data_IF_122731685248
#
_entry.id   IF_122731685248
#
_cell.length_a   1.000
_cell.length_b   1.000
_cell.length_c   1.000
_cell.angle_alpha   90.00
_cell.angle_beta   90.00
_cell.angle_gamma   90.00
#
_symmetry.space_group_name_H-M   'P 1'
#
loop_
_entity.id
_entity.type
_entity.pdbx_description
1 polymer ?
#
# COMPACT_ATOMS: atom_id res chain seq x y z
N UNK A 1 -11.51 -5.88 -16.58
CA UNK A 1 -10.22 -5.24 -16.34
C UNK A 1 -9.33 -6.11 -16.03
N UNK A 2 -7.85 -6.59 -16.00
CA UNK A 2 -7.07 -6.99 -15.07
C UNK A 2 -6.50 -6.03 -13.98
N UNK A 3 -6.49 -6.07 -12.92
CA UNK A 3 -5.85 -4.93 -11.78
C UNK A 3 -4.40 -5.68 -11.67
N UNK A 4 -3.27 -4.77 -11.96
CA UNK A 4 -2.13 -5.24 -11.26
C UNK A 4 -1.50 -4.95 -10.01
N UNK A 5 -0.89 -6.55 -9.21
CA UNK A 5 -0.50 -6.10 -8.08
C UNK A 5 0.84 -5.65 -8.01
N UNK A 6 1.22 -4.31 -7.05
CA UNK A 6 2.71 -3.87 -7.31
C UNK A 6 2.99 -4.36 -6.09
N UNK A 7 4.69 -4.83 -6.13
CA UNK A 7 5.06 -4.77 -4.73
C UNK A 7 6.95 -4.22 -4.78
N UNK A 8 6.88 -3.61 -3.50
CA UNK A 8 7.87 -2.63 -3.27
C UNK A 8 8.84 -2.92 -2.73
N UNK A 9 10.20 -3.80 -2.99
CA UNK A 9 11.04 -4.03 -1.98
C UNK A 9 12.11 -3.29 -1.48
N UNK A 10 12.16 -2.43 -1.86
CA UNK A 10 13.50 -1.00 -2.02
C UNK A 10 12.92 -0.02 -1.48
N UNK A 11 13.82 0.81 -0.53
CA UNK A 11 13.53 1.94 -0.40
C UNK A 11 13.15 3.12 -1.30
N UNK A 12 11.73 3.95 -1.07
CA UNK A 12 10.72 4.49 -2.26
C UNK A 12 10.30 5.69 -1.47
N UNK A 13 9.61 6.74 -2.67
CA UNK A 13 8.65 7.63 -1.83
C UNK A 13 7.45 7.05 -3.10
N UNK A 14 6.52 6.83 -2.44
CA UNK A 14 5.61 6.53 -3.21
C UNK A 14 4.70 7.88 -2.41
N UNK A 15 3.83 8.68 -4.23
CA UNK A 15 2.68 9.64 -3.50
C UNK A 15 1.51 9.80 -4.75
N UNK A 16 0.89 10.62 -4.99
CA UNK A 16 -0.45 10.80 -5.52
C UNK A 16 0.03 12.01 -6.78
N UNK A 17 -0.22 11.82 -7.68
CA UNK A 17 -0.20 12.67 -8.18
C UNK A 17 -1.22 12.65 -10.05
N UNK A 18 -2.24 13.83 -9.94
CA UNK A 18 -2.93 13.47 -11.11
C UNK A 18 -3.70 12.01 -11.02
N UNK A 19 -4.30 11.55 -10.38
CA UNK A 19 -4.82 10.35 -10.60
C UNK A 19 -3.96 9.10 -10.24
N UNK A 20 -2.58 9.44 -10.12
CA UNK A 20 -1.66 8.31 -10.50
C UNK A 20 -0.86 8.15 -9.07
N UNK A 21 -0.25 6.80 -9.01
CA UNK A 21 0.88 6.74 -8.46
C UNK A 21 2.07 7.03 -8.68
N UNK A 22 3.24 7.63 -8.05
CA UNK A 22 4.02 8.27 -8.53
C UNK A 22 5.31 7.25 -7.53
N UNK A 23 6.17 6.94 -8.54
CA UNK A 23 7.32 6.45 -7.83
C UNK A 23 8.43 6.61 -7.76
N UNK A 24 9.09 7.44 -6.71
CA UNK A 24 10.57 8.22 -7.00
C UNK A 24 11.58 6.99 -5.99
N UNK A 25 12.73 6.70 -6.62
CA UNK A 25 13.62 6.48 -5.63
C UNK A 25 14.55 7.58 -4.60
N UNK A 26 14.55 7.69 -3.52
CA UNK A 26 15.14 8.40 -2.48
C UNK A 26 16.92 8.60 -2.78
N UNK A 27 17.34 7.71 -3.14
CA UNK A 27 18.89 8.06 -3.95
C UNK A 27 18.86 9.24 -5.00
N UNK A 28 17.70 8.67 -6.07
CA UNK A 28 17.79 9.98 -7.11
C UNK A 28 17.38 11.68 -6.43
N UNK A 29 16.27 11.17 -5.56
CA UNK A 29 15.77 12.29 -5.41
C UNK A 29 16.62 13.21 -4.25
N UNK A 30 17.32 12.78 -3.41
CA UNK A 30 18.40 13.38 -2.70
C UNK A 30 19.44 13.91 -3.54
N UNK A 31 19.83 13.07 -4.51
CA UNK A 31 21.16 13.49 -5.20
C UNK A 31 21.37 14.75 -6.11
N UNK A 32 21.87 15.80 -5.05
CA UNK A 32 21.45 17.41 -5.72
C UNK A 32 22.63 17.12 -7.55
N UNK A 33 23.64 16.25 -6.99
CA UNK A 33 24.36 16.54 -8.51
C UNK A 33 23.11 15.97 -9.67
N UNK A 34 22.09 15.61 -9.70
CA UNK A 34 21.62 15.16 -10.78
C UNK A 34 20.96 16.44 -11.07
N UNK A 35 20.95 16.75 -12.88
CA UNK A 35 20.21 17.57 -12.98
C UNK A 35 18.19 17.25 -12.84
N UNK A 36 17.31 18.23 -12.56
CA UNK A 36 16.11 18.42 -11.83
C UNK A 36 15.08 17.21 -13.87
N UNK A 37 15.81 17.74 -14.84
CA UNK A 37 15.35 16.41 -15.62
C UNK A 37 15.52 15.18 -15.77
N UNK A 38 16.56 14.83 -15.09
CA UNK A 38 16.92 13.39 -14.90
C UNK A 38 16.35 12.77 -13.78
N UNK A 39 15.77 13.12 -12.49
CA UNK A 39 15.20 13.03 -11.07
C UNK A 39 13.72 12.89 -12.00
N UNK A 40 13.25 14.07 -12.49
CA UNK A 40 11.95 13.46 -13.50
C UNK A 40 11.67 12.09 -14.05
N UNK A 41 12.27 12.14 -14.91
CA UNK A 41 12.59 10.85 -16.38
C UNK A 41 12.84 9.96 -15.05
N UNK A 42 13.46 9.61 -14.04
CA UNK A 42 13.49 8.54 -13.08
C UNK A 42 12.10 7.92 -12.54
N UNK A 43 11.31 9.05 -12.32
CA UNK A 43 9.79 8.83 -11.55
C UNK A 43 9.39 7.92 -12.56
N UNK A 44 8.44 7.35 -11.64
CA UNK A 44 7.37 5.85 -12.88
C UNK A 44 6.35 6.47 -11.92
N UNK A 45 4.78 6.62 -12.79
CA UNK A 45 3.80 6.51 -12.97
C UNK A 45 3.07 5.33 -13.09
N UNK A 46 2.03 5.08 -12.25
CA UNK A 46 0.68 4.27 -12.72
C UNK A 46 -0.71 4.34 -12.13
N UNK A 47 -1.43 4.38 -13.35
CA UNK A 47 -2.48 5.18 -12.69
C UNK A 47 -3.09 4.37 -11.74
N UNK A 48 -4.24 4.96 -10.75
CA UNK A 48 -4.75 3.84 -9.71
C UNK A 48 -5.87 3.32 -10.19
N UNK A 49 -6.29 3.35 -11.14
CA UNK A 49 -7.24 2.20 -11.75
C UNK A 49 -6.70 1.08 -12.22
N UNK A 50 -5.51 0.95 -12.30
CA UNK A 50 -4.96 -0.24 -12.84
C UNK A 50 -4.14 -0.90 -11.80
N UNK A 51 -4.57 -0.49 -10.62
CA UNK A 51 -4.36 -1.02 -9.06
C UNK A 51 -4.90 -2.07 -8.57
N UNK A 52 -4.46 -2.87 -8.29
CA UNK A 52 -5.96 -4.00 -7.29
C UNK A 52 -5.01 -4.23 -6.30
N UNK A 53 -3.83 -4.31 -5.83
CA UNK A 53 -2.98 -5.00 -4.10
C UNK A 53 -1.53 -3.99 -4.33
N UNK A 54 -1.74 -3.47 -3.73
CA UNK A 54 -0.07 -2.85 -3.12
C UNK A 54 0.61 -3.64 -1.72
N UNK A 55 2.03 -4.07 -2.11
CA UNK A 55 2.45 -4.65 -1.37
C UNK A 55 3.69 -3.65 -0.81
N UNK A 56 4.08 -3.51 0.44
CA UNK A 56 4.85 -2.22 1.27
C UNK A 56 5.97 -3.49 1.88
N UNK A 57 7.14 -3.37 1.33
CA UNK A 57 7.86 -4.27 1.90
C UNK A 57 9.24 -4.14 2.38
N UNK A 58 9.40 -2.99 2.68
CA UNK A 58 10.74 -2.38 3.38
C UNK A 58 10.42 -1.26 4.42
N UNK A 59 11.51 -1.34 5.31
CA UNK A 59 10.79 -0.30 6.10
C UNK A 59 11.57 1.09 6.15
N UNK A 60 12.08 1.55 4.32
CA UNK A 60 12.36 2.67 4.40
C UNK A 60 11.33 3.35 2.57
N UNK A 61 9.87 2.54 3.47
CA UNK A 61 8.75 3.20 1.81
C UNK A 61 8.36 4.23 2.57
N UNK A 62 8.05 5.16 2.28
CA UNK A 62 7.32 6.55 2.51
C UNK A 62 5.88 6.72 1.81
N UNK A 63 5.03 6.85 2.07
CA UNK A 63 3.78 6.65 1.23
C UNK A 63 2.86 8.03 2.02
N UNK A 64 2.28 9.10 0.70
CA UNK A 64 1.75 9.86 1.84
C UNK A 64 0.15 9.60 1.60
N UNK A 65 -0.59 10.32 2.53
CA UNK A 65 -1.85 10.17 3.10
C UNK A 65 -2.69 10.03 1.92
N UNK A 66 -2.77 10.81 0.93
CA UNK A 66 -3.43 11.56 -0.41
C UNK A 66 -3.12 10.20 -1.29
N UNK A 67 -2.12 9.36 -1.04
CA UNK A 67 -1.79 7.92 -1.86
C UNK A 67 -2.84 6.95 -1.57
N UNK A 68 -2.62 6.74 -0.14
CA UNK A 68 -3.83 6.10 0.24
C UNK A 68 -4.74 5.75 0.51
N UNK A 69 -5.16 7.14 0.48
CA UNK A 69 -6.77 7.32 0.45
C UNK A 69 -7.19 6.94 -1.01
N UNK A 70 -6.69 7.83 -2.00
CA UNK A 70 -6.71 7.27 -3.70
C UNK A 70 -6.61 6.10 -3.79
N UNK A 71 -6.09 5.10 -3.65
CA UNK A 71 -5.85 4.13 -3.42
C UNK A 71 -6.83 2.74 -2.86
N UNK A 72 -7.59 3.51 -1.62
CA UNK A 72 -8.44 2.54 -1.29
C UNK A 72 -9.81 3.25 -1.53
N UNK A 73 -9.94 4.62 -2.21
CA UNK A 73 -11.48 4.65 -3.18
C UNK A 73 -11.39 4.08 -3.77
N UNK A 74 -10.63 3.33 -4.80
CA UNK A 74 -10.57 2.97 -6.24
C UNK A 74 -10.48 1.26 -5.41
N UNK A 75 -11.11 0.65 -4.86
CA UNK A 75 -10.80 -0.65 -4.21
C UNK A 75 -9.85 -1.52 -4.28
N UNK A 76 -8.37 -0.32 -4.10
CA UNK A 76 -6.81 -1.52 -3.76
C UNK A 76 -6.64 -1.29 -2.43
N UNK A 77 -6.47 -2.40 -1.94
CA UNK A 77 -5.72 -2.99 -0.86
C UNK A 77 -4.69 -3.00 -0.77
N UNK A 78 -4.19 -2.72 0.32
CA UNK A 78 -2.63 -1.98 1.09
C UNK A 78 -1.89 -2.78 1.94
N UNK A 79 -0.99 -3.65 1.38
CA UNK A 79 -0.37 -4.94 2.56
C UNK A 79 0.64 -4.23 2.96
N UNK A 80 1.63 -4.13 4.59
CA UNK A 80 2.30 -4.03 4.96
C UNK A 80 3.32 -4.98 5.62
N UNK A 81 4.31 -5.08 5.16
CA UNK A 81 5.50 -6.24 5.66
C UNK A 81 6.38 -5.90 6.79
N UNK A 82 6.74 -6.69 7.88
CA UNK A 82 7.42 -6.76 8.84
C UNK A 82 8.64 -6.82 8.47
N UNK A 83 9.83 -6.69 9.03
CA UNK A 83 11.62 -6.81 8.95
C UNK A 83 11.90 -8.55 7.78
N UNK A 84 11.20 -9.41 8.89
CA UNK A 84 11.25 -10.71 8.01
C UNK A 84 10.70 -10.80 6.64
N UNK A 85 10.26 -9.97 6.20
CA UNK A 85 9.13 -9.82 4.65
C UNK A 85 7.65 -11.01 4.74
N UNK A 86 7.58 -10.56 6.14
CA UNK A 86 5.97 -11.54 6.52
C UNK A 86 4.99 -10.12 6.29
N UNK A 87 3.15 -10.46 5.65
CA UNK A 87 2.55 -9.68 5.90
C UNK A 87 2.49 -9.64 7.37
N UNK A 88 2.03 -8.29 8.26
CA UNK A 88 2.18 -7.76 9.09
C UNK A 88 0.56 -7.25 9.57
N UNK A 89 0.42 -5.99 8.22
CA UNK A 89 -0.70 -5.69 8.39
C UNK A 89 -1.40 -5.05 6.88
N UNK A 90 -3.09 -4.60 6.70
CA UNK A 90 -3.44 -4.94 5.91
C UNK A 90 -4.47 -3.76 5.74
N UNK A 91 -4.77 -2.56 4.85
CA UNK A 91 -5.68 -1.80 4.49
C UNK A 91 -6.99 -2.32 3.71
N UNK A 92 -7.85 -1.76 3.69
CA UNK A 92 -9.18 -2.67 2.73
C UNK A 92 -9.99 -1.38 3.15
N UNK A 93 -10.87 -1.04 1.71
CA UNK A 93 -11.65 -0.11 1.18
C UNK A 93 -12.93 -0.69 2.44
N UNK A 94 -13.11 0.73 2.63
CA UNK A 94 -14.53 1.05 3.81
C UNK A 94 -15.74 1.07 2.83
N UNK A 95 -15.07 2.31 1.52
CA UNK A 95 -16.22 2.21 0.58
C UNK A 95 -15.83 1.51 -0.41
N UNK A 96 -16.80 1.31 -0.92
CA UNK A 96 -16.91 0.33 -2.68
C UNK A 96 -18.38 -0.18 -3.34
N UNK A 97 -18.24 -1.42 -3.63
CA UNK A 97 -19.73 -1.94 -3.12
C UNK A 97 -20.56 -2.17 -2.48
N UNK A 98 -22.09 -1.64 -2.34
CA UNK A 98 -22.11 -1.86 -0.96
C UNK A 98 -22.56 -3.27 -0.84
N UNK A 99 -22.30 -4.77 -1.37
CA UNK A 99 -22.08 -6.09 -0.73
C UNK A 99 -21.26 -6.52 -0.30
N UNK A 100 -20.08 -5.60 -0.76
CA UNK A 100 -18.54 -5.83 -0.40
C UNK A 100 -18.08 -5.69 0.78
N UNK A 101 -19.19 -4.39 0.94
CA UNK A 101 -18.72 -3.92 2.71
C UNK A 101 -19.08 -4.26 3.62
N UNK A 102 -20.21 -5.02 3.00
CA UNK A 102 -21.40 -5.53 4.08
C UNK A 102 -20.77 -7.08 4.99
N UNK A 103 -19.94 -7.47 3.65
CA UNK A 103 -19.52 -9.33 3.42
C UNK A 103 -18.14 -8.71 4.50
N UNK A 104 -17.36 -8.07 3.96
CA UNK A 104 -16.03 -7.15 5.11
C UNK A 104 -16.43 -6.96 6.40
N UNK A 105 -16.99 -6.37 6.44
CA UNK A 105 -17.83 -6.12 7.39
C UNK A 105 -18.22 -7.29 8.86
N UNK A 106 -18.90 -7.85 8.34
CA UNK A 106 -19.74 -9.81 8.96
C UNK A 106 -18.02 -10.19 9.10
N UNK A 107 -17.09 -10.24 8.21
CA UNK A 107 -15.88 -11.18 8.03
C UNK A 107 -14.90 -10.33 9.43
N UNK A 108 -14.94 -8.66 9.85
CA UNK A 108 -14.12 -8.24 10.73
C UNK A 108 -14.39 -8.48 11.89
N UNK A 109 -16.17 -8.90 11.93
CA UNK A 109 -16.85 -8.64 13.02
C UNK A 109 -17.01 -10.01 13.65
N UNK A 110 -16.66 -11.57 12.94
CA UNK A 110 -16.40 -12.64 12.97
C UNK A 110 -15.30 -13.51 13.36
N UNK A 111 -13.94 -12.33 12.65
CA UNK A 111 -12.59 -12.68 13.05
C UNK A 111 -12.14 -11.66 14.28
N UNK A 112 -12.90 -10.98 14.96
CA UNK A 112 -11.93 -10.16 15.86
C UNK A 112 -12.06 -11.20 17.33
N UNK A 113 -12.46 -11.95 17.44
CA UNK A 113 -12.92 -12.99 18.52
C UNK A 113 -11.40 -13.98 18.54
N UNK A 114 -11.03 -14.27 16.88
CA UNK A 114 -10.52 -15.40 16.44
C UNK A 114 -8.73 -14.48 16.55
N UNK A 115 -8.59 -13.47 16.25
CA UNK A 115 -7.56 -12.45 16.04
C UNK A 115 -7.70 -12.55 17.15
N UNK A 116 -8.29 -12.29 18.36
CA UNK A 116 -7.40 -11.64 20.19
C UNK A 116 -7.00 -12.91 20.39
N UNK A 117 -8.08 -14.29 20.10
CA UNK A 117 -7.20 -15.36 20.54
C UNK A 117 -5.88 -15.60 20.31
N UNK A 118 -5.73 -15.91 18.66
CA UNK A 118 -4.10 -15.94 17.91
C UNK A 118 -2.82 -14.79 19.04
N UNK A 119 -3.72 -13.41 18.87
CA UNK A 119 -2.80 -12.43 19.80
C UNK A 119 -2.02 -13.14 20.77
N UNK A 120 -3.28 -13.65 22.01
CA UNK A 120 -2.82 -13.98 23.25
C UNK A 120 -1.92 -15.07 23.12
N UNK A 121 -2.14 -15.94 22.57
CA UNK A 121 -0.96 -17.14 22.59
C UNK A 121 -0.10 -16.80 21.88
N UNK A 122 0.25 -15.40 20.49
CA UNK A 122 1.59 -15.01 20.36
C UNK A 122 2.11 -14.65 21.97
N UNK A 123 1.43 -13.85 22.27
CA UNK A 123 2.14 -13.07 23.00
C UNK A 123 2.72 -13.59 24.37
N UNK A 124 1.56 -14.75 24.89
CA UNK A 124 1.95 -15.53 25.88
C UNK A 124 2.91 -17.06 25.78
N UNK A 125 3.47 -17.09 24.13
CA UNK A 125 4.49 -17.54 23.74
C UNK A 125 6.01 -16.83 24.52
#
# INVERSE_FOLDING_TARGET
MIKRTLYFGNPSYLSLRNGQLVLRLPEVSKNDALPDTFKREAERTIPIEDIGVVVLDHSQITVTHGLLEALLENNCAVITCDKSRMPVGLMLPLCGNTTQNERFRYQLAASQPLKKQLWQQTVQQ
#
